data_IF_361562854450
#
_entry.id   IF_361562854450
#
_cell.length_a   1.000
_cell.length_b   1.000
_cell.length_c   1.000
_cell.angle_alpha   90.00
_cell.angle_beta   90.00
_cell.angle_gamma   90.00
#
_symmetry.space_group_name_H-M   'P 1'
#
loop_
_entity.id
_entity.type
_entity.pdbx_description
1 polymer ?
#
# COMPACT_ATOMS: atom_id res chain seq x y z
N UNK A 1 -16.58 20.27 -5.42
CA UNK A 1 -16.72 18.67 -4.84
C UNK A 1 -15.44 18.38 -4.67
N UNK A 2 -15.29 17.46 -3.50
CA UNK A 2 -14.37 17.14 -2.77
C UNK A 2 -12.82 16.11 -4.01
N UNK A 3 -11.90 16.42 -4.06
CA UNK A 3 -11.22 15.34 -5.29
C UNK A 3 -11.66 13.57 -4.94
N UNK A 4 -11.36 13.38 -3.71
CA UNK A 4 -12.08 12.16 -3.48
C UNK A 4 -13.57 11.77 -4.24
N UNK A 5 -14.21 12.52 -4.11
CA UNK A 5 -15.74 12.28 -4.73
C UNK A 5 -15.70 11.99 -6.56
N UNK A 6 -14.52 13.11 -6.92
CA UNK A 6 -14.73 12.86 -8.41
C UNK A 6 -13.96 11.90 -9.00
N UNK A 7 -12.82 10.89 -7.93
CA UNK A 7 -12.50 9.80 -8.16
C UNK A 7 -13.18 8.77 -8.42
N UNK A 8 -14.22 8.61 -7.22
CA UNK A 8 -15.43 7.39 -6.85
C UNK A 8 -16.60 7.74 -7.53
N UNK A 9 -16.78 8.84 -8.36
CA UNK A 9 -18.09 9.42 -9.28
C UNK A 9 -18.59 8.33 -9.83
N UNK A 10 -17.93 7.56 -10.82
CA UNK A 10 -18.31 6.67 -12.06
C UNK A 10 -18.64 5.03 -10.91
N UNK A 11 -18.00 4.78 -10.06
CA UNK A 11 -18.14 3.91 -9.13
C UNK A 11 -19.10 3.56 -7.36
N UNK A 12 -19.77 4.69 -7.63
CA UNK A 12 -19.96 5.48 -5.88
C UNK A 12 -21.45 4.27 -5.30
N UNK A 13 -21.71 3.65 -6.70
CA UNK A 13 -23.07 2.37 -6.07
C UNK A 13 -22.44 0.92 -6.25
N UNK A 14 -21.42 0.69 -7.19
CA UNK A 14 -20.26 -0.45 -6.97
C UNK A 14 -20.12 -0.53 -5.31
N UNK A 15 -19.26 1.06 -4.60
CA UNK A 15 -19.06 0.57 -3.55
C UNK A 15 -19.81 0.85 -2.64
N UNK A 16 -20.78 1.17 -2.53
CA UNK A 16 -21.96 0.93 -1.38
C UNK A 16 -22.48 -0.73 -1.89
N UNK A 17 -22.37 -1.42 -2.56
CA UNK A 17 -22.79 -2.48 -2.66
C UNK A 17 -21.48 -3.51 -2.38
N UNK A 18 -20.64 -3.00 -2.49
CA UNK A 18 -19.06 -3.58 -1.89
C UNK A 18 -19.12 -3.50 -0.62
N UNK A 19 -19.59 -2.42 -0.03
CA UNK A 19 -19.16 -2.66 1.47
C UNK A 19 -19.98 -3.25 1.96
N UNK A 20 -21.50 -3.21 1.80
CA UNK A 20 -22.64 -4.37 2.01
C UNK A 20 -21.88 -5.84 2.02
N UNK A 21 -21.83 -6.21 1.12
CA UNK A 21 -21.23 -7.54 1.00
C UNK A 21 -19.59 -7.86 1.72
N UNK A 22 -19.30 -6.72 1.74
CA UNK A 22 -17.79 -7.23 2.54
C UNK A 22 -17.84 -7.57 4.11
N UNK A 23 -18.59 -6.63 4.29
CA UNK A 23 -19.35 -7.03 5.56
C UNK A 23 -20.28 -7.84 6.24
N UNK A 24 -20.96 -8.47 5.30
CA UNK A 24 -21.57 -9.73 5.47
C UNK A 24 -20.53 -11.20 5.36
N UNK A 25 -19.60 -10.85 4.58
CA UNK A 25 -18.99 -12.10 4.34
C UNK A 25 -17.68 -11.96 5.51
N UNK A 26 -17.42 -11.29 6.43
CA UNK A 26 -16.60 -11.46 7.40
C UNK A 26 -17.64 -11.64 8.32
N UNK A 27 -18.11 -12.80 8.89
CA UNK A 27 -18.78 -13.43 10.06
C UNK A 27 -18.38 -14.15 10.55
N UNK A 28 -18.66 -14.52 12.35
CA UNK A 28 -18.01 -15.96 12.95
C UNK A 28 -19.26 -15.78 14.09
N UNK A 29 -19.36 -17.17 13.80
CA UNK A 29 -20.08 -17.65 15.26
C UNK A 29 -19.30 -17.90 16.67
N UNK A 30 -17.75 -17.55 16.68
CA UNK A 30 -16.81 -17.06 17.33
C UNK A 30 -16.94 -15.69 18.24
N UNK A 31 -18.04 -15.72 19.55
CA UNK A 31 -17.93 -13.85 19.86
C UNK A 31 -17.02 -13.68 20.19
N UNK A 32 -15.43 -13.88 20.63
CA UNK A 32 -14.52 -13.32 20.65
C UNK A 32 -14.36 -12.89 18.96
N UNK A 33 -14.06 -13.82 18.31
CA UNK A 33 -13.63 -13.19 16.68
C UNK A 33 -14.45 -12.26 15.92
N UNK A 34 -16.15 -12.62 16.43
CA UNK A 34 -16.84 -11.17 16.13
C UNK A 34 -16.56 -10.22 16.78
N UNK A 35 -16.25 -9.77 18.10
CA UNK A 35 -16.18 -8.35 18.23
C UNK A 35 -14.93 -7.57 17.98
N UNK A 36 -14.36 -8.75 17.57
CA UNK A 36 -12.62 -8.04 16.99
C UNK A 36 -12.86 -8.17 15.33
N UNK A 37 -13.49 -8.48 14.55
CA UNK A 37 -13.85 -8.52 13.47
C UNK A 37 -14.95 -6.86 13.11
N UNK A 38 -15.63 -6.68 14.35
CA UNK A 38 -16.07 -5.72 14.29
C UNK A 38 -16.08 -4.38 14.10
N UNK A 39 -14.63 -4.54 15.13
CA UNK A 39 -13.73 -3.06 15.46
C UNK A 39 -12.75 -3.11 14.06
N UNK A 40 -12.36 -4.14 13.52
CA UNK A 40 -11.53 -4.23 12.04
C UNK A 40 -12.32 -3.54 11.19
N UNK A 41 -13.72 -3.83 11.03
CA UNK A 41 -14.41 -3.20 9.97
C UNK A 41 -14.95 -2.00 10.17
N UNK A 42 -14.98 -1.18 11.64
CA UNK A 42 -15.39 -0.31 11.68
C UNK A 42 -14.73 0.71 11.54
N UNK A 43 -13.14 0.66 10.78
CA UNK A 43 -11.95 1.38 10.82
C UNK A 43 -11.47 1.27 9.43
N UNK A 44 -12.35 2.15 8.70
CA UNK A 44 -12.11 2.22 7.22
C UNK A 44 -11.13 3.01 7.07
N UNK A 45 -10.22 2.56 5.59
CA UNK A 45 -9.45 3.57 5.34
C UNK A 45 -10.19 4.36 3.87
N UNK A 46 -9.41 4.44 3.01
CA UNK A 46 -9.54 5.60 1.71
C UNK A 46 -10.47 4.34 0.05
N UNK A 47 -10.02 3.03 1.04
CA UNK A 47 -10.72 1.43 0.25
C UNK A 47 -9.64 1.96 -1.35
N UNK A 48 -8.84 2.54 -1.47
CA UNK A 48 -8.03 2.60 -2.64
C UNK A 48 -8.09 1.47 -3.39
N UNK A 49 -7.54 0.22 -2.90
CA UNK A 49 -7.73 -0.95 -3.72
C UNK A 49 -8.97 -1.63 -4.05
N UNK A 50 -10.40 -1.51 -4.05
CA UNK A 50 -11.75 -1.61 -4.52
C UNK A 50 -12.09 -0.43 -4.98
N UNK A 51 -11.36 0.73 -4.80
CA UNK A 51 -11.79 1.43 -6.19
C UNK A 51 -11.08 1.48 -7.31
N UNK A 52 -9.42 0.99 -7.22
CA UNK A 52 -8.79 0.27 -8.59
C UNK A 52 -9.68 -0.85 -9.38
N UNK A 53 -10.29 -1.45 -8.39
CA UNK A 53 -10.74 -2.91 -9.07
C UNK A 53 -11.91 -2.45 -10.05
N UNK A 54 -12.70 -1.55 -9.18
CA UNK A 54 -14.17 -1.25 -9.94
C UNK A 54 -13.72 -0.11 -10.95
N UNK A 55 -12.78 0.19 -11.01
CA UNK A 55 -12.18 1.16 -12.12
C UNK A 55 -11.77 0.40 -13.53
N UNK A 56 -10.50 0.15 -12.96
CA UNK A 56 -10.80 -1.08 -14.06
C UNK A 56 -11.31 -2.07 -14.60
N UNK A 57 -11.97 -2.48 -13.68
CA UNK A 57 -13.11 -3.90 -14.39
C UNK A 57 -14.51 -2.82 -15.29
N UNK A 58 -14.58 -1.16 -14.63
CA UNK A 58 -15.38 -0.82 -15.41
C UNK A 58 -14.96 -0.20 -17.11
N UNK A 59 -14.02 -0.09 -16.86
CA UNK A 59 -12.91 0.30 -17.82
C UNK A 59 -13.15 -0.15 -19.12
N UNK A 60 -12.84 -1.88 -18.94
CA UNK A 60 -13.06 -2.82 -19.62
C UNK A 60 -13.91 -3.60 -20.12
N UNK A 61 -14.90 -3.31 -19.47
CA UNK A 61 -16.59 -3.71 -19.70
C UNK A 61 -17.42 -3.12 -19.94
N UNK A 62 -17.08 -2.06 -20.99
CA UNK A 62 -18.39 -0.92 -20.95
C UNK A 62 -18.78 -0.09 -20.11
N UNK A 63 -18.23 -0.71 -19.30
CA UNK A 63 -19.21 0.70 -17.88
C UNK A 63 -19.82 -1.07 -17.39
N UNK A 64 -20.52 -2.27 -17.39
CA UNK A 64 -20.84 -2.99 -16.96
C UNK A 64 -19.73 -3.49 -15.69
N UNK A 65 -20.67 -4.41 -14.78
CA UNK A 65 -20.18 -4.76 -13.24
C UNK A 65 -20.70 -5.73 -13.29
N UNK A 66 -19.77 -6.83 -13.14
CA UNK A 66 -20.55 -8.29 -12.78
C UNK A 66 -20.14 -8.54 -11.34
N UNK A 67 -20.60 -9.95 -10.71
CA UNK A 67 -20.30 -10.59 -9.52
C UNK A 67 -19.16 -10.60 -9.55
N UNK A 68 -18.24 -11.32 -10.32
CA UNK A 68 -16.57 -11.67 -10.25
C UNK A 68 -16.41 -10.25 -9.83
N UNK A 69 -16.67 -9.24 -10.39
CA UNK A 69 -15.75 -7.95 -10.08
C UNK A 69 -16.41 -7.64 -8.58
N UNK A 70 -17.30 -7.91 -7.96
CA UNK A 70 -17.45 -7.55 -6.56
C UNK A 70 -17.00 -8.61 -5.65
N UNK A 71 -16.47 -10.12 -6.23
CA UNK A 71 -15.53 -10.77 -5.54
C UNK A 71 -14.17 -10.36 -5.65
N UNK A 72 -13.54 -9.89 -6.80
CA UNK A 72 -12.27 -9.62 -7.34
C UNK A 72 -12.51 -8.61 -5.97
N UNK A 73 -12.77 -7.67 -5.57
CA UNK A 73 -12.70 -6.38 -4.68
C UNK A 73 -12.81 -6.82 -3.02
N UNK A 74 -13.92 -7.87 -3.02
CA UNK A 74 -13.66 -8.26 -1.85
C UNK A 74 -12.29 -9.30 -1.52
N UNK A 75 -11.88 -10.02 -2.76
CA UNK A 75 -10.79 -10.87 -2.51
C UNK A 75 -9.46 -10.11 -1.79
N UNK A 76 -9.18 -9.02 -2.82
CA UNK A 76 -8.09 -7.97 -2.08
C UNK A 76 -8.18 -7.48 -0.79
N UNK A 77 -9.59 -6.69 -0.87
CA UNK A 77 -9.79 -6.26 0.58
C UNK A 77 -9.46 -6.97 1.74
N UNK A 78 -9.78 -8.18 1.95
CA UNK A 78 -9.51 -9.37 2.43
C UNK A 78 -8.14 -9.69 2.41
N UNK A 79 -7.26 -9.92 1.85
CA UNK A 79 -5.85 -10.27 1.33
C UNK A 79 -5.32 -8.90 2.33
N UNK A 80 -5.72 -7.94 1.98
CA UNK A 80 -4.91 -6.67 2.40
C UNK A 80 -5.16 -5.98 4.19
N UNK A 81 -6.26 -6.45 4.78
CA UNK A 81 -6.49 -6.52 5.91
C UNK A 81 -5.88 -7.73 6.29
N UNK A 82 -5.87 -8.83 6.58
CA UNK A 82 -4.79 -9.77 6.80
C UNK A 82 -3.25 -9.43 6.83
N UNK A 83 -2.64 -9.09 5.71
CA UNK A 83 -1.81 -8.48 5.30
C UNK A 83 -1.45 -7.20 6.80
N UNK A 84 -1.99 -6.48 6.74
CA UNK A 84 -2.49 -5.00 7.42
C UNK A 84 -1.86 -6.23 9.14
N UNK A 85 -2.85 -6.70 9.49
CA UNK A 85 -2.98 -7.63 10.79
C UNK A 85 -1.38 -8.20 11.16
N UNK A 86 -0.99 -8.92 9.91
CA UNK A 86 -0.07 -9.56 10.00
C UNK A 86 1.57 -8.60 9.95
N UNK A 87 1.55 -7.25 9.22
CA UNK A 87 2.38 -6.21 9.07
C UNK A 87 2.30 -5.57 10.93
N UNK A 88 1.39 -5.32 11.44
CA UNK A 88 1.65 -4.86 12.88
C UNK A 88 2.14 -5.57 13.96
N UNK A 89 2.09 -6.95 14.00
CA UNK A 89 3.23 -7.82 14.44
C UNK A 89 4.28 -7.90 14.42
N UNK A 90 4.70 -8.00 13.14
CA UNK A 90 6.25 -7.63 12.37
C UNK A 90 6.69 -6.68 12.77
N UNK A 91 6.22 -5.74 12.55
CA UNK A 91 6.64 -4.11 12.79
C UNK A 91 6.38 -3.85 14.35
N UNK A 92 5.98 -4.86 15.52
CA UNK A 92 6.12 -4.22 16.60
C UNK A 92 5.03 -2.80 16.77
N UNK A 93 3.90 -2.88 16.41
CA UNK A 93 3.12 -1.77 15.95
C UNK A 93 2.26 -1.77 16.91
N UNK A 94 1.79 -0.56 17.85
CA UNK A 94 0.63 -0.64 18.82
C UNK A 94 -0.31 0.17 18.12
N UNK A 95 -0.06 1.25 17.78
CA UNK A 95 -0.97 2.10 17.12
C UNK A 95 -1.27 2.26 15.32
N UNK A 96 -1.87 2.30 14.70
CA UNK A 96 -2.30 2.49 13.34
C UNK A 96 -3.81 3.12 13.23
N UNK A 97 -3.18 4.32 11.88
CA UNK A 97 -3.97 4.98 12.14
C UNK A 97 -5.13 5.96 13.35
N UNK A 98 -4.31 6.42 14.16
CA UNK A 98 -5.05 6.75 15.35
C UNK A 98 -5.69 5.77 16.37
N UNK A 99 -5.22 4.19 16.16
CA UNK A 99 -6.50 3.70 16.99
C UNK A 99 -5.29 2.48 17.18
N UNK A 100 -5.39 1.85 18.34
CA UNK A 100 -4.94 0.67 19.04
C UNK A 100 -5.07 -0.41 17.63
N UNK A 101 -3.48 -1.33 17.64
CA UNK A 101 -3.54 -2.70 16.50
C UNK A 101 -4.41 -3.46 17.55
N UNK A 102 -4.44 -4.85 16.74
CA UNK A 102 -5.25 -5.52 17.02
C UNK A 102 -4.59 -6.19 18.40
N UNK A 103 -2.71 -7.00 18.00
CA UNK A 103 -1.67 -7.59 18.81
C UNK A 103 -1.25 -6.42 20.03
N UNK A 104 -1.85 -4.86 20.17
CA UNK A 104 -1.80 -4.32 21.29
C UNK A 104 -3.19 -4.57 21.84
N UNK A 105 -4.03 -5.08 21.71
CA UNK A 105 -5.42 -4.79 22.20
C UNK A 105 -5.46 -6.37 22.70
N UNK A 106 -5.43 -7.51 22.05
CA UNK A 106 -5.61 -8.89 22.40
C UNK A 106 -4.44 -9.61 22.02
N UNK A 107 -3.03 -9.35 22.01
CA UNK A 107 -1.84 -9.80 21.70
C UNK A 107 -1.88 -10.47 20.47
N UNK A 108 0.14 -10.70 20.30
CA UNK A 108 0.37 -11.24 18.67
C UNK A 108 -0.48 -12.65 18.91
N UNK A 109 -0.65 -13.97 19.31
CA UNK A 109 -1.25 -14.80 19.16
C UNK A 109 -2.96 -15.09 18.57
N UNK A 110 -3.74 -14.34 18.99
CA UNK A 110 -4.70 -13.88 18.53
C UNK A 110 -4.71 -12.89 17.38
N UNK A 111 -3.43 -12.09 17.02
CA UNK A 111 -3.51 -11.45 15.79
C UNK A 111 -3.27 -12.37 14.76
N UNK A 112 -2.43 -13.34 14.93
CA UNK A 112 -2.46 -14.33 13.85
C UNK A 112 -3.12 -15.00 13.51
N UNK A 113 -4.06 -15.40 14.40
CA UNK A 113 -5.36 -15.93 13.96
C UNK A 113 -6.31 -15.60 13.42
N UNK A 114 -6.51 -14.08 13.50
CA UNK A 114 -7.04 -13.03 12.89
C UNK A 114 -7.27 -13.09 11.29
N UNK A 115 -5.75 -12.76 11.66
CA UNK A 115 -4.77 -12.59 10.04
C UNK A 115 -5.32 -13.80 9.23
N UNK A 116 -4.76 -15.30 9.76
CA UNK A 116 -5.18 -16.08 9.10
C UNK A 116 -6.95 -16.63 8.90
N UNK A 117 -7.53 -15.81 9.73
CA UNK A 117 -9.06 -15.99 9.38
C UNK A 117 -9.36 -15.29 7.90
N UNK A 118 -8.92 -14.03 8.12
CA UNK A 118 -9.28 -13.47 6.69
C UNK A 118 -8.49 -13.95 5.31
N UNK A 119 -7.30 -13.98 5.74
CA UNK A 119 -6.57 -15.11 4.35
C UNK A 119 -7.86 -16.25 4.04
N UNK A 120 -7.94 -17.28 5.29
CA UNK A 120 -8.86 -18.01 5.31
C UNK A 120 -10.27 -17.93 3.54
N UNK A 121 -10.55 -16.90 4.49
CA UNK A 121 -11.74 -16.46 4.08
C UNK A 121 -11.88 -15.90 2.67
N UNK A 122 -10.62 -15.17 1.93
CA UNK A 122 -10.35 -15.19 0.80
C UNK A 122 -10.26 -16.35 -0.15
N UNK A 123 -9.36 -17.45 0.38
CA UNK A 123 -9.70 -18.43 -0.27
C UNK A 123 -10.31 -18.98 -0.42
N UNK A 124 -11.44 -19.25 0.96
CA UNK A 124 -13.65 -19.78 0.37
C UNK A 124 -13.74 -18.85 -0.61
N UNK A 125 -13.59 -17.53 -0.70
CA UNK A 125 -14.59 -16.78 -1.74
C UNK A 125 -13.89 -17.16 -3.04
N UNK A 126 -13.20 -17.50 -3.61
CA UNK A 126 -12.20 -17.93 -4.55
C UNK A 126 -12.82 -19.05 -5.26
N UNK A 127 -12.74 -20.04 -4.40
CA UNK A 127 -12.20 -21.52 -4.95
C UNK A 127 -14.00 -22.21 -4.71
N UNK A 128 -15.11 -21.28 -3.32
CA UNK A 128 -16.16 -21.70 -3.88
C UNK A 128 -16.98 -21.15 -5.38
N UNK A 129 -16.31 -19.90 -5.71
CA UNK A 129 -17.42 -19.46 -6.90
C UNK A 129 -15.94 -19.62 -8.26
N UNK A 130 -15.13 -20.71 -8.23
CA UNK A 130 -14.41 -21.36 -9.03
C UNK A 130 -13.49 -19.84 -9.43
N UNK A 131 -13.07 -18.91 -8.92
CA UNK A 131 -12.46 -17.50 -9.30
C UNK A 131 -11.01 -18.09 -9.52
N UNK A 132 -10.77 -19.35 -9.93
CA UNK A 132 -9.00 -19.72 -10.15
C UNK A 132 -8.27 -18.28 -10.62
N UNK A 133 -8.32 -17.76 -11.41
CA UNK A 133 -7.76 -16.92 -12.58
C UNK A 133 -7.79 -15.37 -11.37
N UNK A 134 -8.54 -14.90 -10.35
CA UNK A 134 -8.31 -14.43 -9.82
C UNK A 134 -7.22 -14.60 -8.02
N UNK A 135 -7.99 -16.16 -7.68
CA UNK A 135 -7.13 -16.43 -7.24
C UNK A 135 -5.71 -16.58 -7.49
N UNK A 136 -5.38 -17.29 -8.31
CA UNK A 136 -3.82 -17.24 -9.37
C UNK A 136 -3.09 -15.87 -8.29
N UNK A 137 -3.71 -14.35 -9.58
CA UNK A 137 -3.04 -13.53 -9.06
C UNK A 137 -3.12 -12.87 -7.74
N UNK A 138 -3.51 -13.24 -6.96
CA UNK A 138 -3.80 -12.60 -5.49
C UNK A 138 -2.49 -13.51 -5.57
N UNK A 139 -2.31 -14.66 -4.86
CA UNK A 139 -1.72 -15.55 -4.45
C UNK A 139 -0.15 -15.55 -4.81
N UNK A 140 0.54 -15.11 -6.32
CA UNK A 140 1.28 -14.27 -6.30
C UNK A 140 1.72 -12.93 -5.74
N UNK A 141 0.88 -11.86 -5.77
CA UNK A 141 0.49 -10.77 -4.86
C UNK A 141 1.39 -11.00 -3.77
N UNK A 142 0.70 -12.25 -2.52
CA UNK A 142 0.94 -12.61 -1.27
C UNK A 142 2.24 -12.67 -0.99
N UNK A 143 2.95 -13.85 -2.49
CA UNK A 143 4.03 -14.29 -2.49
C UNK A 143 5.10 -13.19 -2.13
N UNK A 144 4.55 -11.85 -3.00
CA UNK A 144 5.56 -11.32 -3.59
C UNK A 144 5.91 -10.33 -2.50
N UNK A 145 4.49 -9.85 -1.80
CA UNK A 145 4.60 -9.43 -0.25
C UNK A 145 5.32 -9.84 1.01
N UNK A 146 5.83 -11.17 0.92
CA UNK A 146 6.04 -11.87 2.19
C UNK A 146 7.95 -11.89 1.75
N UNK A 147 7.99 -12.12 0.34
CA UNK A 147 9.86 -12.06 0.07
C UNK A 147 9.80 -10.59 -0.03
N UNK A 148 9.34 -9.72 0.07
CA UNK A 148 9.38 -7.92 0.19
C UNK A 148 9.70 -7.99 1.96
N UNK A 149 9.07 -8.51 2.43
CA UNK A 149 8.92 -8.24 3.89
C UNK A 149 10.65 -8.54 4.97
N UNK A 150 10.38 -10.07 4.14
CA UNK A 150 11.91 -10.90 4.57
C UNK A 150 13.21 -10.02 3.65
N UNK A 151 12.97 -9.77 2.23
CA UNK A 151 13.77 -8.99 1.76
C UNK A 151 14.56 -7.52 2.91
N UNK A 152 13.27 -6.80 3.29
CA UNK A 152 13.54 -5.56 4.01
C UNK A 152 14.19 -6.24 5.61
N UNK A 153 14.03 -7.01 5.91
CA UNK A 153 14.78 -7.47 7.09
C UNK A 153 16.06 -7.99 7.06
N UNK A 154 16.48 -8.49 6.15
CA UNK A 154 17.72 -9.14 5.21
C UNK A 154 18.58 -7.20 5.04
N UNK A 155 17.57 -6.86 4.31
CA UNK A 155 18.60 -5.25 3.85
C UNK A 155 18.50 -4.33 4.72
N UNK A 156 17.73 -4.30 5.93
CA UNK A 156 18.15 -3.05 6.82
C UNK A 156 19.22 -3.00 7.85
N UNK A 157 19.69 -4.61 8.05
CA UNK A 157 20.87 -4.42 8.91
C UNK A 157 21.86 -4.24 8.65
N UNK A 158 22.37 -3.62 7.52
CA UNK A 158 23.79 -3.00 7.37
C UNK A 158 23.72 -1.99 6.63
N UNK A 159 22.11 -0.83 6.81
CA UNK A 159 22.02 0.25 5.90
C UNK A 159 22.97 0.44 4.75
N UNK A 160 22.70 -0.65 3.96
CA UNK A 160 23.59 -0.12 2.77
C UNK A 160 22.60 -0.70 1.86
N UNK A 161 21.30 0.16 1.62
CA UNK A 161 20.43 -0.32 0.80
C UNK A 161 20.63 0.84 -0.19
N UNK A 162 20.60 0.29 -1.64
CA UNK A 162 20.54 0.75 -2.89
C UNK A 162 19.63 1.50 -3.29
N UNK A 163 19.46 2.28 -4.35
CA UNK A 163 18.54 2.86 -4.68
C UNK A 163 17.51 1.72 -5.54
N UNK A 164 18.59 0.67 -6.26
CA UNK A 164 17.61 -0.61 -6.77
C UNK A 164 17.24 -1.50 -5.72
N UNK A 165 17.73 -1.54 -4.98
CA UNK A 165 17.27 -2.11 -3.69
C UNK A 165 16.20 -1.42 -3.08
N UNK A 166 15.97 -0.31 -2.93
CA UNK A 166 14.21 0.09 -2.42
C UNK A 166 13.68 -0.02 -3.49
N UNK A 167 13.59 0.26 -4.38
CA UNK A 167 12.58 0.30 -5.79
C UNK A 167 12.16 -1.00 -6.01
N UNK A 168 13.44 -2.24 -5.40
CA UNK A 168 12.63 -3.65 -5.30
C UNK A 168 11.53 -3.58 -4.59
N UNK A 169 12.36 -2.88 -3.09
CA UNK A 169 11.57 -3.56 -1.95
C UNK A 169 10.00 -3.08 -2.31
N UNK A 170 10.06 -1.49 -2.47
CA UNK A 170 8.61 -1.00 -2.60
C UNK A 170 7.78 -1.54 -3.61
N UNK A 171 8.23 -2.46 -4.32
CA UNK A 171 7.92 -3.09 -5.78
C UNK A 171 6.81 -4.07 -5.27
N UNK A 172 7.85 -4.85 -4.31
CA UNK A 172 7.19 -6.18 -3.74
C UNK A 172 6.40 -6.41 -2.52
N UNK A 173 6.32 -5.32 -1.67
CA UNK A 173 6.05 -5.02 -0.59
C UNK A 173 4.51 -4.51 -0.94
N UNK A 174 4.71 -3.06 -1.78
CA UNK A 174 3.49 -2.22 -2.13
C UNK A 174 2.68 -2.18 -3.07
N UNK A 175 3.24 -2.41 -4.29
CA UNK A 175 3.34 -2.04 -5.81
C UNK A 175 2.44 -3.43 -6.38
N UNK A 176 3.23 -4.97 -6.04
CA UNK A 176 2.40 -5.80 -6.29
C UNK A 176 1.18 -5.89 -6.14
N UNK A 177 0.44 -5.56 -4.61
CA UNK A 177 -0.88 -5.53 -4.61
C UNK A 177 -1.54 -4.46 -5.41
N UNK A 178 -1.15 -3.43 -5.77
CA UNK A 178 -1.46 -1.88 -6.79
C UNK A 178 -1.72 -2.73 -7.75
N UNK A 179 -0.28 -3.34 -8.22
CA UNK A 179 -0.59 -3.96 -9.07
C UNK A 179 -1.63 -5.39 -9.88
N UNK A 180 -2.03 -6.03 -8.79
CA UNK A 180 -3.06 -7.20 -8.38
C UNK A 180 -4.24 -6.62 -8.63
N UNK A 181 -4.38 -5.68 -8.04
CA UNK A 181 -5.82 -4.59 -7.94
C UNK A 181 -6.92 -4.26 -9.55
N UNK A 182 -5.35 -3.96 -9.96
CA UNK A 182 -5.86 -3.47 -11.68
C UNK A 182 -5.87 -4.66 -12.23
N UNK A 183 -5.10 -5.79 -11.74
CA UNK A 183 -4.95 -6.73 -13.43
C UNK A 183 -6.30 -7.51 -12.88
N UNK A 184 -6.63 -7.47 -11.04
CA UNK A 184 -8.35 -8.53 -10.89
C UNK A 184 -9.19 -7.79 -10.94
N UNK A 185 -9.32 -6.35 -11.62
CA UNK A 185 -10.35 -5.45 -12.21
C UNK A 185 -10.30 -5.91 -13.69
N UNK A 186 -9.57 -5.77 -14.29
CA UNK A 186 -9.36 -6.36 -15.53
C UNK A 186 -10.15 -7.48 -16.15
N UNK A 187 -9.70 -8.76 -15.59
CA UNK A 187 -9.89 -10.24 -15.74
C UNK A 187 -10.90 -10.56 -15.26
N UNK A 188 -11.65 -9.53 -14.15
CA UNK A 188 -13.16 -9.71 -14.21
C UNK A 188 -14.12 -8.98 -15.28
N UNK A 189 -13.68 -8.52 -16.25
CA UNK A 189 -14.42 -7.92 -17.31
C UNK A 189 -14.01 -8.40 -18.60
N UNK A 190 -13.60 -10.00 -18.57
CA UNK A 190 -12.95 -10.80 -19.41
C UNK A 190 -11.47 -9.74 -20.45
N UNK A 191 -10.81 -9.04 -19.82
CA UNK A 191 -9.59 -8.66 -20.32
C UNK A 191 -8.68 -9.41 -19.93
N UNK A 192 -7.90 -10.08 -21.16
CA UNK A 192 -7.03 -11.42 -21.12
C UNK A 192 -5.73 -10.52 -21.11
N UNK A 193 -5.41 -9.66 -22.00
CA UNK A 193 -4.09 -9.45 -22.27
C UNK A 193 -3.55 -8.49 -20.94
N UNK A 194 -2.77 -8.58 -20.29
CA UNK A 194 -2.92 -8.04 -18.61
C UNK A 194 -1.54 -7.23 -18.33
N UNK A 195 -0.10 -7.11 -18.91
CA UNK A 195 1.09 -6.91 -19.19
C UNK A 195 0.91 -4.95 -18.98
N UNK A 196 0.36 -4.31 -19.75
CA UNK A 196 0.42 -3.06 -19.67
C UNK A 196 -0.43 -2.33 -18.33
N UNK A 197 -0.98 -3.54 -18.09
CA UNK A 197 -2.21 -3.13 -16.64
C UNK A 197 -1.58 -3.46 -15.32
N UNK A 198 -0.57 -4.68 -15.51
CA UNK A 198 0.21 -5.06 -14.45
C UNK A 198 1.68 -3.73 -14.39
N UNK A 199 1.87 -3.08 -15.15
CA UNK A 199 2.82 -2.13 -15.29
C UNK A 199 3.08 -1.22 -14.72
N UNK A 200 1.21 -0.79 -15.42
CA UNK A 200 1.00 0.38 -14.83
C UNK A 200 0.50 0.52 -13.24
N UNK A 201 -0.19 -0.74 -12.65
CA UNK A 201 -0.53 -1.02 -11.31
C UNK A 201 1.14 -0.55 -10.88
N UNK A 202 1.94 -1.71 -10.72
CA UNK A 202 3.52 -1.61 -10.23
C UNK A 202 3.85 -0.21 -10.42
N UNK A 203 3.91 0.78 -11.58
CA UNK A 203 4.13 2.15 -11.53
C UNK A 203 3.69 3.66 -10.23
N UNK A 204 1.96 2.79 -10.30
CA UNK A 204 0.93 3.77 -9.12
C UNK A 204 1.21 2.73 -7.94
N UNK A 205 1.72 1.87 -7.20
CA UNK A 205 2.20 1.57 -6.23
C UNK A 205 3.57 1.97 -5.60
N UNK A 206 4.31 2.09 -6.16
CA UNK A 206 5.78 2.69 -6.35
C UNK A 206 5.18 4.66 -6.20
N UNK A 207 4.67 4.66 -6.65
CA UNK A 207 4.31 6.58 -6.59
C UNK A 207 3.45 6.43 -5.02
N UNK A 208 2.44 5.46 -5.11
CA UNK A 208 2.20 5.47 -4.06
C UNK A 208 3.04 5.40 -2.55
N UNK A 209 3.92 4.86 -2.58
CA UNK A 209 5.02 4.46 -1.47
C UNK A 209 6.36 5.36 -1.50
N UNK A 210 6.43 5.91 -2.52
CA UNK A 210 7.62 7.22 -2.48
C UNK A 210 6.78 8.55 -1.64
N UNK A 211 5.30 8.84 -1.96
CA UNK A 211 4.59 9.95 -1.37
C UNK A 211 4.77 9.67 -0.08
N UNK A 212 4.70 8.22 0.30
CA UNK A 212 4.11 7.89 1.87
C UNK A 212 5.93 8.39 2.52
N UNK A 213 6.72 7.48 2.10
CA UNK A 213 7.80 7.67 2.65
C UNK A 213 8.19 9.15 2.66
N UNK A 214 8.02 10.11 1.78
CA UNK A 214 8.00 11.84 1.82
C UNK A 214 7.05 12.41 3.03
N UNK A 215 5.98 11.91 3.17
CA UNK A 215 5.12 12.18 4.74
C UNK A 215 5.84 11.89 5.82
N UNK A 216 6.72 10.92 6.28
CA UNK A 216 7.58 10.69 7.11
C UNK A 216 8.65 11.69 7.64
N UNK A 217 8.78 12.51 6.99
CA UNK A 217 9.91 13.67 6.81
C UNK A 217 9.18 14.95 6.99
N UNK A 218 7.89 14.70 6.90
CA UNK A 218 7.25 16.47 7.07
C UNK A 218 6.82 17.03 8.22
N UNK A 219 7.11 17.94 8.79
CA UNK A 219 7.31 18.77 10.34
C UNK A 219 5.68 18.51 11.53
N UNK A 220 4.54 18.17 10.53
CA UNK A 220 3.65 17.53 11.76
C UNK A 220 3.73 16.11 12.32
N UNK A 221 4.83 15.58 11.20
CA UNK A 221 5.40 14.27 12.53
C UNK A 221 6.21 14.10 13.33
N UNK A 222 7.02 15.62 12.72
CA UNK A 222 8.49 15.47 13.44
C UNK A 222 8.12 16.31 15.03
N UNK A 223 7.22 17.04 15.46
CA UNK A 223 6.21 17.04 16.54
C UNK A 223 5.92 15.90 17.27
N UNK A 224 5.22 15.11 17.15
CA UNK A 224 4.36 14.34 17.98
C UNK A 224 5.20 12.90 17.87
N UNK A 225 6.01 12.65 18.94
CA UNK A 225 6.57 10.91 19.29
C UNK A 225 5.92 10.05 19.16
N UNK A 226 5.12 9.48 18.31
CA UNK A 226 4.95 8.07 18.47
C UNK A 226 5.69 7.39 18.90
N UNK A 227 5.59 6.63 19.89
CA UNK A 227 6.44 6.08 20.83
C UNK A 227 7.26 4.62 19.52
N UNK A 228 6.42 4.21 18.56
CA UNK A 228 6.10 3.47 17.97
C UNK A 228 7.54 3.71 16.01
N UNK A 229 7.07 5.30 15.90
CA UNK A 229 7.73 5.44 15.12
C UNK A 229 9.36 5.76 15.20
N UNK A 230 9.66 5.89 16.51
CA UNK A 230 11.39 6.23 16.90
C UNK A 230 12.33 4.71 17.01
N UNK A 231 11.75 3.20 16.62
CA UNK A 231 12.05 2.27 16.86
C UNK A 231 12.51 1.89 15.15
N UNK A 232 11.40 2.05 14.18
CA UNK A 232 11.41 2.28 12.59
C UNK A 232 12.61 3.26 12.04
N UNK A 233 13.96 2.76 11.84
CA UNK A 233 14.82 3.09 11.08
C UNK A 233 14.30 2.74 10.23
N UNK A 234 13.47 3.24 9.62
CA UNK A 234 13.45 3.16 7.75
C UNK A 234 14.50 4.01 6.83
N UNK A 235 15.28 2.78 6.34
CA UNK A 235 15.98 3.84 5.12
C UNK A 235 14.87 4.13 3.57
N UNK A 236 14.55 5.12 3.60
CA UNK A 236 14.12 5.81 2.66
C UNK A 236 14.72 6.22 1.14
N UNK A 237 14.11 6.46 -0.09
CA UNK A 237 14.99 7.18 -1.00
C UNK A 237 15.94 8.52 -1.11
N UNK A 238 14.91 9.34 -0.20
CA UNK A 238 15.44 10.76 0.20
C UNK A 238 16.70 10.58 0.98
N UNK A 239 16.84 9.17 1.76
CA UNK A 239 18.20 9.71 2.80
C UNK A 239 19.06 8.34 1.71
N UNK A 240 18.86 7.52 0.66
CA UNK A 240 19.63 6.76 0.14
C UNK A 240 19.66 7.99 -1.07
N UNK A 241 19.41 8.41 -1.29
CA UNK A 241 20.11 9.65 -2.46
C UNK A 241 21.60 10.51 -1.77
N UNK A 242 20.92 10.86 -0.49
CA UNK A 242 22.02 12.01 0.44
C UNK A 242 23.00 11.28 0.67
N UNK A 243 22.68 10.19 1.72
CA UNK A 243 24.12 8.82 1.25
C UNK A 243 24.99 9.23 0.20
N UNK A 244 24.19 8.40 -0.90
CA UNK A 244 25.39 8.30 -2.10
C UNK A 244 26.06 9.46 -2.36
N UNK A 245 25.54 10.73 -2.75
CA UNK A 245 26.04 11.81 -2.89
C UNK A 245 26.66 12.40 -2.11
N UNK A 246 26.89 12.42 -0.76
CA UNK A 246 27.35 13.03 0.37
C UNK A 246 29.25 12.68 0.56
N UNK A 247 29.81 13.51 1.11
CA UNK A 247 31.33 13.82 1.51
C UNK A 247 31.09 12.44 2.48
N UNK A 248 32.78 11.62 2.47
CA UNK A 248 32.85 10.38 3.29
C UNK A 248 32.92 11.51 4.71
N UNK A 249 33.19 12.37 4.84
CA UNK A 249 32.74 12.87 6.43
C UNK A 249 31.22 12.50 6.78
N UNK A 250 30.52 13.53 6.32
CA UNK A 250 29.25 13.72 6.66
C UNK A 250 28.08 12.28 6.56
N UNK A 251 28.85 11.05 5.34
CA UNK A 251 28.01 10.32 5.10
C UNK A 251 28.89 9.02 6.56
N UNK A 252 30.33 8.92 7.30
CA UNK A 252 30.24 8.29 8.44
C UNK A 252 29.25 8.85 9.25
N UNK A 253 29.37 10.37 9.55
CA UNK A 253 28.81 11.07 10.40
C UNK A 253 27.14 10.85 10.60
N UNK A 254 26.52 10.72 9.85
CA UNK A 254 24.69 10.31 9.52
C UNK A 254 24.44 8.75 9.89
N UNK A 255 25.84 8.00 9.24
CA UNK A 255 25.67 6.51 9.32
C UNK A 255 25.64 6.01 11.13
N UNK A 256 26.61 6.72 11.89
CA UNK A 256 26.62 7.20 13.19
C UNK A 256 25.53 7.07 13.85
N UNK A 257 24.53 7.99 13.57
CA UNK A 257 23.56 8.41 13.86
C UNK A 257 22.58 7.80 13.84
N UNK A 258 22.54 6.98 12.62
CA UNK A 258 21.20 6.05 12.18
C UNK A 258 21.41 5.22 13.03
N UNK A 259 22.71 4.51 13.64
CA UNK A 259 22.78 2.90 14.32
C UNK A 259 22.30 3.94 15.62
N UNK A 260 22.52 4.99 16.38
CA UNK A 260 21.94 5.16 17.73
C UNK A 260 20.62 4.50 18.33
N UNK A 261 20.37 3.37 18.93
CA UNK A 261 19.45 2.77 20.07
C UNK A 261 18.30 3.61 20.03
N UNK A 262 18.89 4.85 20.63
CA UNK A 262 17.27 5.60 21.15
C UNK A 262 17.42 6.98 19.89
N UNK A 263 16.38 7.17 19.06
CA UNK A 263 16.41 8.11 18.08
C UNK A 263 15.40 9.19 18.39
N UNK A 264 16.42 10.14 18.86
CA UNK A 264 15.93 11.37 19.38
C UNK A 264 15.38 12.44 18.54
N UNK A 265 14.07 13.39 19.49
CA UNK A 265 13.84 14.26 17.92
C UNK A 265 15.16 15.38 17.39
N UNK A 266 16.11 15.40 17.92
CA UNK A 266 17.38 16.03 17.50
C UNK A 266 18.18 15.35 16.22
N UNK A 267 17.91 13.90 16.64
CA UNK A 267 18.49 12.96 15.78
C UNK A 267 17.73 13.09 14.08
N UNK A 268 16.28 13.26 14.41
CA UNK A 268 15.45 13.41 13.31
C UNK A 268 15.95 15.02 12.56
N UNK A 269 15.87 16.11 13.13
CA UNK A 269 16.20 17.26 12.28
C UNK A 269 17.58 16.77 11.72
N UNK A 270 18.51 16.07 12.68
CA UNK A 270 20.21 15.89 11.86
C UNK A 270 19.25 15.58 10.61
N UNK A 271 18.94 14.00 10.66
CA UNK A 271 18.49 13.44 9.44
C UNK A 271 18.27 14.71 8.55
N UNK A 272 16.68 15.30 8.42
CA UNK A 272 16.16 16.15 7.79
C UNK A 272 17.14 17.12 7.23
N UNK A 273 18.39 17.88 7.94
CA UNK A 273 19.43 19.04 7.44
C UNK A 273 20.09 18.20 6.60
N UNK A 274 20.64 16.89 6.88
CA UNK A 274 21.12 16.17 6.11
C UNK A 274 21.04 15.99 4.30
N UNK A 275 19.35 15.34 4.47
CA UNK A 275 18.71 15.14 3.38
C UNK A 275 18.79 16.48 2.50
N UNK A 276 18.33 17.45 2.98
CA UNK A 276 18.08 19.07 2.46
C UNK A 276 19.49 19.26 1.73
N UNK A 277 20.50 19.27 2.75
CA UNK A 277 21.99 19.51 2.26
C UNK A 277 22.32 18.80 0.74
N UNK A 278 21.86 17.76 0.71
CA UNK A 278 22.30 16.51 -0.76
C UNK A 278 21.21 16.83 -1.30
N UNK A 279 20.27 17.93 -1.76
CA UNK A 279 18.88 17.93 -2.39
C UNK A 279 18.08 16.46 -2.32
N UNK A 280 18.00 15.33 -1.45
CA UNK A 280 17.12 14.17 -1.76
C UNK A 280 15.55 14.94 -1.85
N UNK A 281 15.07 15.65 -1.22
CA UNK A 281 13.49 15.61 -1.19
C UNK A 281 13.44 15.79 -2.61
N UNK A 282 14.28 17.01 -3.37
CA UNK A 282 14.33 17.21 -4.69
C UNK A 282 14.10 15.85 -5.75
N UNK A 283 15.26 15.38 -5.51
CA UNK A 283 15.77 14.05 -6.34
C UNK A 283 14.79 12.91 -6.24
N UNK A 284 14.00 13.10 -4.81
CA UNK A 284 12.96 11.93 -4.61
C UNK A 284 11.82 12.08 -5.15
N UNK A 285 11.10 13.62 -5.20
CA UNK A 285 9.83 14.09 -6.19
C UNK A 285 10.30 13.95 -7.74
N UNK A 286 11.28 14.28 -7.93
CA UNK A 286 11.73 14.15 -9.62
C UNK A 286 11.56 12.45 -9.78
N UNK A 287 12.33 11.75 -9.27
CA UNK A 287 11.50 10.08 -9.53
C UNK A 287 10.08 9.82 -9.47
N UNK A 288 9.51 10.56 -8.57
CA UNK A 288 8.06 10.56 -8.18
C UNK A 288 7.60 10.45 -9.82
N UNK A 289 7.60 12.00 -9.90
CA UNK A 289 7.15 12.67 -11.46
C UNK A 289 7.56 12.16 -12.64
N UNK A 290 8.67 11.06 -12.72
CA UNK A 290 8.93 10.16 -13.47
C UNK A 290 8.04 9.12 -13.73
N UNK A 291 7.81 8.74 -12.89
CA UNK A 291 7.37 7.07 -12.29
C UNK A 291 5.77 7.60 -13.26
N UNK A 292 5.14 8.84 -12.68
CA UNK A 292 3.61 9.39 -13.07
C UNK A 292 3.86 9.77 -14.30
N UNK A 293 4.81 10.46 -14.85
CA UNK A 293 5.03 10.30 -16.82
C UNK A 293 4.82 8.63 -17.60
N UNK A 294 5.54 7.91 -17.23
CA UNK A 294 5.65 6.34 -17.11
C UNK A 294 4.25 5.87 -16.97
N UNK A 295 3.21 6.28 -16.13
CA UNK A 295 2.04 5.58 -15.70
C UNK A 295 1.03 5.96 -16.77
N UNK A 296 1.22 7.20 -16.74
CA UNK A 296 0.40 8.47 -17.72
C UNK A 296 0.29 7.62 -19.11
N UNK A 297 1.79 7.26 -19.90
CA UNK A 297 2.09 7.08 -20.76
C UNK A 297 1.29 5.42 -21.42
N UNK A 298 1.46 4.58 -20.42
CA UNK A 298 0.34 3.51 -20.37
C UNK A 298 -1.16 3.29 -20.69
N UNK A 299 -1.21 4.38 -19.31
CA UNK A 299 -2.74 4.41 -19.17
C UNK A 299 -3.59 5.02 -20.41
N UNK A 300 -2.57 5.75 -21.21
CA UNK A 300 -3.30 6.68 -22.44
C UNK A 300 -3.35 5.63 -23.62
N UNK A 301 -3.43 4.28 -23.50
CA UNK A 301 -3.37 2.83 -24.35
C UNK A 301 -4.55 2.52 -24.34
N UNK A 302 -5.24 3.01 -22.72
CA UNK A 302 -6.40 1.82 -22.39
C UNK A 302 -7.34 3.09 -22.76
N UNK A 303 -9.08 1.96 -22.64
CA UNK A 303 -10.19 2.87 -23.28
C UNK A 303 -10.06 4.53 -22.59
N UNK A 304 -10.48 5.15 -23.08
CA UNK A 304 -10.69 6.39 -23.03
C UNK A 304 -12.46 6.76 -22.65
N UNK A 305 -12.86 6.62 -21.14
CA UNK A 305 -13.37 6.97 -20.63
C UNK A 305 -13.60 7.68 -19.25
N UNK A 306 -15.06 7.44 -18.26
CA UNK A 306 -14.79 8.17 -17.43
C UNK A 306 -13.89 7.32 -16.14
N UNK A 307 -13.97 6.38 -16.09
CA UNK A 307 -12.99 5.62 -15.51
C UNK A 307 -11.68 5.91 -15.49
N UNK A 308 -11.21 6.00 -16.38
CA UNK A 308 -9.54 6.72 -17.12
C UNK A 308 -9.33 7.51 -16.48
N UNK A 309 -10.55 8.71 -16.83
CA UNK A 309 -10.06 9.72 -15.80
C UNK A 309 -10.37 10.13 -14.76
N UNK A 310 -11.02 8.92 -13.67
CA UNK A 310 -10.69 8.84 -12.82
C UNK A 310 -9.15 8.42 -11.52
N UNK A 311 -9.24 7.31 -12.63
CA UNK A 311 -8.00 6.88 -12.93
C UNK A 311 -6.40 7.74 -13.00
N UNK A 312 -6.84 8.82 -13.88
CA UNK A 312 -5.78 9.91 -14.02
C UNK A 312 -5.65 11.15 -12.53
N UNK A 313 -7.17 11.07 -12.34
CA UNK A 313 -7.51 12.13 -11.09
C UNK A 313 -6.97 11.78 -10.09
N UNK A 314 -6.98 10.10 -9.68
CA UNK A 314 -6.60 9.65 -8.71
C UNK A 314 -5.06 9.33 -8.35
N UNK A 315 -3.94 9.30 -9.87
CA UNK A 315 -2.32 9.53 -9.33
C UNK A 315 -2.05 10.62 -9.35
N UNK A 316 -3.11 12.22 -9.72
CA UNK A 316 -2.36 13.33 -9.21
C UNK A 316 -2.96 13.40 -8.06
N UNK A 317 -4.10 13.14 -7.12
CA UNK A 317 -4.12 13.39 -6.02
C UNK A 317 -3.23 12.62 -4.95
N UNK A 318 -2.67 11.00 -5.66
CA UNK A 318 -1.82 10.55 -4.92
C UNK A 318 -0.32 11.45 -4.55
N UNK A 319 0.17 12.00 -5.28
CA UNK A 319 1.04 12.68 -5.73
C UNK A 319 0.69 14.52 -5.00
N UNK A 320 -0.18 15.05 -4.79
CA UNK A 320 -0.45 16.24 -4.52
C UNK A 320 -0.92 16.00 -2.57
N UNK A 321 -1.68 15.08 -2.66
CA UNK A 321 -1.95 15.10 -1.16
C UNK A 321 -1.09 15.17 0.13
N UNK A 322 -1.87 16.19 0.70
CA UNK A 322 -0.27 16.85 1.52
C UNK A 322 -0.82 15.72 3.73
N UNK A 323 -1.68 14.49 3.38
CA UNK A 323 -1.85 13.64 4.61
C UNK A 323 -2.49 12.66 3.57
#
# INVERSE_FOLDING_TARGET
MKITEKIKKPIVQELKIFEKQFYSSVSSKVKLLDLILIYVLNRKGKQIRPILVFLFAKMFSKGKINEKSYRAANLVELIHTASLIHDDIVDDSNVRRNFLTINALWKNRISVLVGDFFLSKALLLSTENKDYDLLNEVSKAVKEISEGELFQIQKSRNFNLSEEDYIILISKKTASLFSCCCKLGSISSGKNNIDDIELFGNYLGIIFQIKDDLFDFTTKRIGKPNKSDLKSQKITLPLIHSIQNSSYRDRREIKATLKKKKYTTDNKKLVNEFIIKYNGFDYTHNKMLNYKNKAIEILEKFPNNESRDSIKTLLDYIIERKY
#
